data_IF_284055323317
#
_entry.id   IF_284055323317
#
_cell.length_a   1.000
_cell.length_b   1.000
_cell.length_c   1.000
_cell.angle_alpha   90.00
_cell.angle_beta   90.00
_cell.angle_gamma   90.00
#
_symmetry.space_group_name_H-M   'P 1'
#
loop_
_entity.id
_entity.type
_entity.pdbx_description
1 polymer ?
#
# COMPACT_ATOMS: atom_id res chain seq x y z
N UNK A 1 23.08 -4.16 21.48
CA UNK A 1 21.88 -4.50 22.34
C UNK A 1 20.81 -3.50 21.46
N UNK A 2 20.58 -4.27 20.11
CA UNK A 2 19.64 -3.50 19.09
C UNK A 2 18.27 -3.53 19.62
N UNK A 3 17.83 -2.16 20.01
CA UNK A 3 16.46 -2.08 19.69
C UNK A 3 16.02 -2.03 18.72
N UNK A 4 15.26 -2.82 18.10
CA UNK A 4 13.92 -2.83 17.46
C UNK A 4 12.96 -2.12 17.48
N UNK A 5 13.21 -1.22 17.07
CA UNK A 5 11.69 -0.16 16.33
C UNK A 5 10.90 -1.47 15.79
N UNK A 6 10.07 -1.81 16.39
CA UNK A 6 9.05 -2.87 15.99
C UNK A 6 7.78 -2.31 16.76
N UNK A 7 6.41 -2.14 16.41
CA UNK A 7 5.38 -2.47 17.23
C UNK A 7 5.41 -3.55 18.16
N UNK A 8 4.31 -2.95 19.13
CA UNK A 8 4.18 -3.86 20.34
C UNK A 8 3.82 -5.30 20.36
N UNK A 9 4.30 -6.28 20.33
CA UNK A 9 3.33 -7.41 20.34
C UNK A 9 2.36 -7.56 20.36
N UNK A 10 2.03 -6.41 21.65
CA UNK A 10 -0.04 -6.45 21.38
C UNK A 10 -0.89 -5.60 20.19
N UNK A 11 -0.08 -4.85 19.97
CA UNK A 11 -0.25 -4.12 18.57
C UNK A 11 0.03 -5.16 17.48
N UNK A 12 0.76 -5.98 17.12
CA UNK A 12 0.85 -6.89 16.03
C UNK A 12 -0.64 -7.49 15.30
N UNK A 13 -0.91 -7.02 14.20
CA UNK A 13 -2.27 -7.56 13.86
C UNK A 13 -1.72 -9.49 13.06
N UNK A 14 -2.93 -10.51 13.50
CA UNK A 14 -2.92 -11.17 12.97
C UNK A 14 -2.79 -11.72 11.14
N UNK A 15 -3.83 -10.73 10.85
CA UNK A 15 -3.77 -10.70 9.48
C UNK A 15 -3.22 -8.70 8.65
N UNK A 16 -2.92 -8.72 8.01
CA UNK A 16 -2.56 -7.57 7.51
C UNK A 16 -3.53 -7.50 6.58
N UNK A 17 -4.26 -5.43 6.52
CA UNK A 17 -5.23 -5.19 6.28
C UNK A 17 -5.57 -5.09 4.60
N UNK A 18 -5.31 -6.67 4.10
CA UNK A 18 -5.20 -6.38 2.62
C UNK A 18 -6.74 -7.16 2.01
N UNK A 19 -7.45 -6.37 1.17
CA UNK A 19 -8.46 -6.85 0.63
C UNK A 19 -8.29 -7.73 -0.72
N UNK A 20 -8.79 -8.72 -0.78
CA UNK A 20 -8.47 -9.62 -2.05
C UNK A 20 -8.60 -9.15 -3.31
N UNK A 21 -9.78 -8.69 -3.70
CA UNK A 21 -10.14 -7.56 -4.73
C UNK A 21 -9.05 -6.47 -5.23
N UNK A 22 -8.20 -5.53 -3.96
CA UNK A 22 -7.25 -4.92 -4.18
C UNK A 22 -6.17 -5.63 -4.36
N UNK A 23 -6.33 -7.12 -3.66
CA UNK A 23 -4.57 -7.95 -4.07
C UNK A 23 -4.92 -8.06 -5.83
N UNK A 24 -6.27 -8.62 -6.18
CA UNK A 24 -6.18 -8.89 -7.55
C UNK A 24 -5.80 -7.72 -8.80
N UNK A 25 -6.44 -6.68 -8.27
CA UNK A 25 -6.44 -5.58 -8.99
C UNK A 25 -4.90 -5.49 -9.34
N UNK A 26 -4.07 -5.35 -7.83
CA UNK A 26 -2.35 -5.28 -8.60
C UNK A 26 -1.80 -6.30 -8.93
N UNK A 27 -2.17 -7.45 -8.47
CA UNK A 27 -1.62 -8.64 -9.29
C UNK A 27 -1.52 -8.72 -11.11
N UNK A 28 -2.83 -8.61 -11.07
CA UNK A 28 -3.08 -8.79 -12.75
C UNK A 28 -2.53 -7.55 -13.70
N UNK A 29 -2.59 -6.39 -12.76
CA UNK A 29 -1.78 -5.44 -13.21
C UNK A 29 -0.22 -5.06 -13.11
N UNK A 30 0.00 -5.92 -12.56
CA UNK A 30 1.56 -5.96 -12.62
C UNK A 30 2.43 -7.17 -13.44
N UNK A 31 2.98 -6.37 -14.23
CA UNK A 31 2.93 -6.81 -16.28
C UNK A 31 4.21 -8.26 -16.01
N UNK A 32 5.09 -8.06 -15.01
CA UNK A 32 5.84 -9.15 -14.93
C UNK A 32 5.75 -10.63 -13.95
N UNK A 33 4.55 -10.38 -13.71
CA UNK A 33 4.18 -11.77 -12.96
C UNK A 33 3.44 -12.54 -13.87
N UNK A 34 3.38 -14.21 -13.45
CA UNK A 34 2.76 -15.08 -14.13
C UNK A 34 1.02 -15.20 -13.90
N UNK A 35 0.29 -15.29 -14.75
CA UNK A 35 -0.95 -15.20 -14.50
C UNK A 35 -1.30 -17.09 -14.67
N UNK A 36 -1.47 -17.11 -13.13
CA UNK A 36 -1.34 -18.33 -12.37
C UNK A 36 -2.15 -18.38 -11.05
N UNK A 37 -3.07 -18.48 -10.78
CA UNK A 37 -4.18 -18.75 -9.95
C UNK A 37 -3.15 -19.09 -8.60
N UNK A 38 -2.57 -20.30 -8.25
CA UNK A 38 -1.67 -21.24 -7.50
C UNK A 38 -1.07 -19.77 -6.72
N UNK A 39 -0.29 -19.42 -8.10
CA UNK A 39 1.04 -18.12 -7.20
C UNK A 39 0.36 -17.50 -6.53
N UNK A 40 -1.32 -17.14 -7.12
CA UNK A 40 -1.89 -15.61 -7.04
C UNK A 40 -2.39 -16.09 -5.77
N UNK A 41 -2.64 -17.16 -5.44
CA UNK A 41 -3.17 -17.70 -3.97
C UNK A 41 -2.25 -17.72 -2.58
N UNK A 42 -1.05 -18.17 -3.28
CA UNK A 42 0.31 -18.41 -2.14
C UNK A 42 0.56 -16.88 -2.06
N UNK A 43 0.87 -16.02 -3.07
CA UNK A 43 1.28 -14.07 -2.22
C UNK A 43 0.07 -13.78 -2.25
N UNK A 44 -0.85 -13.96 -2.63
CA UNK A 44 -2.04 -13.58 -1.18
C UNK A 44 -2.63 -13.80 0.19
N UNK A 45 -1.89 -15.40 0.47
CA UNK A 45 -1.78 -15.68 1.68
C UNK A 45 -0.61 -14.94 2.22
N UNK A 46 0.15 -14.64 1.66
CA UNK A 46 1.79 -14.09 2.10
C UNK A 46 1.46 -13.06 2.42
N UNK A 47 1.32 -11.94 1.86
CA UNK A 47 0.66 -10.61 1.94
C UNK A 47 -0.28 -9.68 3.04
N UNK A 48 -1.02 -11.08 3.41
CA UNK A 48 -1.57 -10.80 4.52
C UNK A 48 -0.85 -11.68 5.58
N UNK A 49 -0.09 -11.86 5.38
CA UNK A 49 0.98 -12.32 6.92
C UNK A 49 1.15 -11.14 7.61
N UNK A 50 1.51 -11.49 8.81
CA UNK A 50 2.15 -10.49 9.79
C UNK A 50 4.17 -10.70 9.11
N UNK A 51 4.20 -11.72 8.85
CA UNK A 51 5.76 -11.73 8.89
C UNK A 51 6.27 -10.54 7.35
N UNK A 52 5.30 -10.19 6.47
CA UNK A 52 5.04 -9.36 5.02
C UNK A 52 5.87 -8.21 5.35
N UNK A 53 5.48 -7.44 6.33
CA UNK A 53 5.39 -6.03 6.24
C UNK A 53 6.59 -5.97 7.60
N UNK A 54 6.96 -6.54 8.24
CA UNK A 54 8.53 -6.39 9.52
C UNK A 54 9.61 -7.14 8.22
N UNK A 55 9.66 -7.57 7.34
CA UNK A 55 10.91 -7.61 6.54
C UNK A 55 10.59 -6.67 5.20
N UNK A 56 11.89 -6.18 4.84
CA UNK A 56 12.04 -5.00 3.80
C UNK A 56 11.42 -5.79 1.95
N UNK A 57 11.02 -5.43 1.28
CA UNK A 57 10.54 -6.37 -0.02
C UNK A 57 11.16 -7.25 -0.42
N UNK A 58 12.56 -6.63 -0.19
CA UNK A 58 14.18 -7.70 -0.94
C UNK A 58 14.13 -9.14 -0.01
N UNK A 59 14.04 -9.19 1.33
CA UNK A 59 13.58 -9.87 2.30
C UNK A 59 12.61 -10.94 2.44
N UNK A 60 11.07 -10.79 2.43
CA UNK A 60 9.88 -10.73 2.04
C UNK A 60 9.96 -11.70 0.86
N UNK A 61 10.87 -11.15 -0.76
CA UNK A 61 10.81 -11.97 -1.64
C UNK A 61 11.33 -13.24 -1.48
N UNK A 62 12.85 -12.95 -1.04
CA UNK A 62 13.51 -14.03 -0.80
C UNK A 62 13.08 -15.33 0.27
N UNK A 63 12.52 -14.96 1.28
CA UNK A 63 11.65 -16.14 2.33
C UNK A 63 10.23 -16.39 1.54
N UNK A 64 9.37 -15.70 0.95
CA UNK A 64 8.60 -16.34 -0.13
C UNK A 64 9.08 -17.26 -1.00
N UNK A 65 9.98 -17.13 -1.90
CA UNK A 65 11.03 -18.02 -3.02
C UNK A 65 11.28 -19.28 -2.32
N UNK A 66 12.03 -18.99 -0.62
CA UNK A 66 12.20 -20.32 0.02
C UNK A 66 11.27 -21.52 0.66
N UNK A 67 10.01 -20.49 0.46
CA UNK A 67 8.70 -21.24 1.07
C UNK A 67 8.22 -21.80 -0.29
N UNK A 68 7.83 -21.08 -1.21
CA UNK A 68 6.61 -21.38 -2.27
C UNK A 68 6.92 -22.77 -3.06
N UNK A 69 7.75 -24.03 -2.44
CA UNK A 69 8.32 -24.87 -3.49
C UNK A 69 7.38 -25.45 -4.42
N UNK A 70 8.00 -25.12 -5.63
CA UNK A 70 7.07 -25.63 -6.92
C UNK A 70 5.86 -24.35 -7.62
N UNK A 71 5.21 -23.20 -6.57
CA UNK A 71 4.51 -22.21 -6.88
C UNK A 71 5.01 -21.10 -7.63
N UNK A 72 6.25 -21.00 -7.04
CA UNK A 72 6.88 -19.69 -7.66
C UNK A 72 8.36 -20.37 -8.26
N UNK A 73 7.93 -21.36 -9.14
CA UNK A 73 9.53 -21.71 -9.74
C UNK A 73 9.98 -20.80 -10.65
N UNK A 74 9.36 -20.44 -11.57
CA UNK A 74 9.80 -19.40 -12.85
C UNK A 74 9.93 -17.86 -12.06
N UNK A 75 9.34 -17.35 -11.26
CA UNK A 75 9.09 -16.16 -11.00
C UNK A 75 10.62 -15.18 -9.86
N UNK A 76 11.31 -14.58 -10.51
CA UNK A 76 12.88 -13.81 -10.14
C UNK A 76 12.59 -13.17 -9.25
N UNK A 77 13.67 -13.25 -7.93
CA UNK A 77 13.03 -12.69 -6.84
C UNK A 77 13.09 -11.02 -7.06
N UNK A 78 13.88 -10.85 -8.19
CA UNK A 78 13.78 -8.87 -8.62
C UNK A 78 11.89 -9.04 -8.75
N UNK A 79 11.58 -9.63 -9.79
CA UNK A 79 10.50 -9.31 -10.29
C UNK A 79 9.40 -9.22 -8.77
N UNK A 80 9.52 -10.32 -7.97
CA UNK A 80 8.67 -10.39 -6.88
C UNK A 80 9.29 -8.83 -5.44
N UNK A 81 10.59 -8.64 -5.86
CA UNK A 81 11.11 -7.67 -5.27
C UNK A 81 10.06 -6.19 -5.24
N UNK A 82 9.94 -6.29 -6.86
CA UNK A 82 8.78 -4.96 -7.57
C UNK A 82 7.86 -4.78 -6.55
N UNK A 83 7.35 -6.36 -7.31
CA UNK A 83 6.15 -6.25 -6.85
C UNK A 83 5.26 -6.30 -5.52
N UNK A 84 6.28 -6.45 -4.22
CA UNK A 84 6.29 -6.57 -3.45
C UNK A 84 6.51 -5.22 -2.44
N UNK A 85 7.51 -4.33 -3.44
CA UNK A 85 7.31 -2.76 -2.93
C UNK A 85 6.01 -2.21 -3.46
N UNK A 86 5.27 -2.62 -4.29
CA UNK A 86 3.98 -2.35 -4.60
C UNK A 86 3.08 -2.55 -3.31
N UNK A 87 2.72 -3.46 -2.83
CA UNK A 87 1.97 -4.23 -1.82
C UNK A 87 2.27 -3.37 -0.52
N UNK A 88 3.94 -3.39 -0.56
CA UNK A 88 3.91 -2.78 0.87
C UNK A 88 3.18 -1.01 0.89
N UNK A 89 3.21 -0.24 -0.13
CA UNK A 89 2.84 0.59 -0.25
C UNK A 89 1.24 0.86 -0.16
N UNK A 90 0.80 -0.14 -0.24
CA UNK A 90 -1.04 -0.29 -0.41
C UNK A 90 -0.95 -0.77 0.73
N UNK A 91 -0.42 -1.46 1.44
CA UNK A 91 -0.70 -1.90 3.02
C UNK A 91 -0.33 -1.18 4.03
N UNK A 92 1.07 -0.51 4.11
CA UNK A 92 1.47 0.60 5.04
C UNK A 92 -0.09 1.59 4.27
N UNK A 93 0.18 2.35 3.37
CA UNK A 93 -1.00 3.16 3.12
C UNK A 93 -2.56 3.04 4.37
N UNK A 94 -2.85 1.92 4.16
CA UNK A 94 -4.25 1.52 4.62
C UNK A 94 -3.99 1.36 5.91
N UNK A 95 -2.83 1.16 6.80
CA UNK A 95 -2.45 0.78 8.17
C UNK A 95 -2.58 2.03 8.35
N UNK A 96 -2.18 3.21 7.99
CA UNK A 96 -1.89 5.07 7.79
C UNK A 96 -3.19 5.75 8.34
N UNK A 97 -4.02 4.89 6.86
CA UNK A 97 -5.36 5.60 7.52
C UNK A 97 -6.22 5.29 8.46
N UNK A 98 -5.88 4.23 8.47
CA UNK A 98 -6.95 3.06 9.42
C UNK A 98 -6.63 3.74 11.03
N UNK A 99 -5.10 4.02 11.09
CA UNK A 99 -4.69 4.74 12.56
C UNK A 99 -5.20 6.40 12.23
N UNK A 100 -5.51 6.84 10.94
CA UNK A 100 -5.91 8.48 10.85
C UNK A 100 -7.68 8.66 11.84
N UNK A 101 -8.20 7.49 11.17
CA UNK A 101 -9.74 7.37 11.68
C UNK A 101 -9.69 7.05 13.17
N UNK A 102 -9.18 6.72 13.74
CA UNK A 102 -9.27 6.87 14.89
C UNK A 102 -8.57 7.98 16.37
N UNK A 103 -8.01 9.70 15.30
CA UNK A 103 -7.58 10.47 15.72
C UNK A 103 -8.40 11.95 16.00
N UNK A 104 -8.56 11.97 17.10
CA UNK A 104 -9.30 13.29 17.42
C UNK A 104 -9.35 14.43 16.85
N UNK A 105 -10.24 14.76 16.04
CA UNK A 105 -9.87 16.51 15.27
C UNK A 105 -9.47 15.62 13.72
N UNK A 106 -9.05 14.58 12.93
CA UNK A 106 -8.66 14.77 12.05
C UNK A 106 -10.34 14.70 11.13
N UNK A 107 -9.83 15.59 9.91
CA UNK A 107 -11.10 16.07 8.96
C UNK A 107 -10.93 15.28 7.63
N UNK A 108 -9.67 15.09 7.19
CA UNK A 108 -9.43 14.27 5.76
C UNK A 108 -7.88 14.34 5.93
N UNK A 109 -7.47 13.83 4.44
CA UNK A 109 -6.12 13.45 4.34
C UNK A 109 -6.00 14.39 2.47
N UNK A 110 -4.79 14.90 2.64
CA UNK A 110 -4.59 15.27 1.56
C UNK A 110 -3.55 14.67 0.70
N UNK A 111 -3.38 14.46 -0.54
CA UNK A 111 -2.65 13.67 -1.36
C UNK A 111 -1.60 14.72 -2.17
N UNK A 112 -0.15 14.36 -1.85
CA UNK A 112 0.54 15.23 -2.68
C UNK A 112 1.44 14.57 -3.33
N UNK A 113 1.72 14.82 -4.74
CA UNK A 113 2.90 13.82 -5.87
C UNK A 113 3.92 13.12 -5.22
N UNK A 114 4.33 12.13 -4.84
CA UNK A 114 5.93 12.09 -4.70
C UNK A 114 6.99 12.43 -5.63
N UNK A 115 6.44 12.61 -6.39
CA UNK A 115 7.43 13.23 -8.02
C UNK A 115 6.07 13.72 -9.04
N UNK A 116 5.79 14.70 -9.06
CA UNK A 116 4.86 15.50 -9.75
C UNK A 116 5.29 15.53 -11.42
N UNK A 117 6.84 15.44 -11.70
CA UNK A 117 6.77 15.30 -13.54
C UNK A 117 7.19 14.35 -13.78
N UNK A 118 6.80 12.92 -13.14
CA UNK A 118 6.22 11.45 -13.64
C UNK A 118 5.47 11.07 -13.63
N UNK A 119 3.90 11.46 -12.54
CA UNK A 119 2.79 11.27 -12.41
C UNK A 119 2.12 11.09 -13.84
N UNK A 120 1.79 10.14 -13.70
CA UNK A 120 0.45 9.91 -14.48
C UNK A 120 -0.90 11.27 -14.55
N UNK A 121 -1.38 11.08 -15.68
CA UNK A 121 -2.33 12.49 -15.85
C UNK A 121 -3.81 12.11 -14.75
N UNK A 122 -3.80 10.38 -14.35
CA UNK A 122 -5.01 10.53 -13.39
C UNK A 122 -4.38 10.71 -12.17
N UNK A 123 -3.22 10.49 -11.80
CA UNK A 123 -2.67 10.83 -10.54
C UNK A 123 -2.31 12.29 -10.60
N UNK A 124 -2.06 13.11 -11.13
CA UNK A 124 -1.89 14.69 -11.40
C UNK A 124 -3.54 14.63 -11.49
N UNK A 125 -4.74 14.65 -11.78
CA UNK A 125 -6.41 14.56 -11.31
C UNK A 125 -6.55 14.79 -9.73
N UNK A 126 -5.80 13.71 -9.53
CA UNK A 126 -6.51 13.19 -8.05
C UNK A 126 -5.70 14.37 -6.78
N UNK A 127 -4.74 15.14 -7.31
CA UNK A 127 -4.27 15.98 -5.87
C UNK A 127 -4.60 17.73 -6.82
N UNK A 128 -5.29 17.87 -7.72
CA UNK A 128 -5.65 19.34 -8.28
C UNK A 128 -6.73 19.29 -8.11
N UNK A 129 -7.94 18.19 -7.61
CA UNK A 129 -9.35 18.29 -7.43
C UNK A 129 -10.16 18.40 -6.09
N UNK A 130 -11.25 19.60 -6.13
CA UNK A 130 -11.60 19.57 -4.84
C UNK A 130 -13.17 19.24 -4.93
N UNK A 131 -13.36 18.16 -4.77
CA UNK A 131 -14.45 17.32 -5.12
C UNK A 131 -15.73 17.08 -3.92
N UNK A 132 -14.85 17.63 -2.74
CA UNK A 132 -15.00 17.09 -1.57
C UNK A 132 -15.44 18.73 -0.65
N UNK A 133 -14.61 20.15 -1.42
CA UNK A 133 -15.08 21.65 -1.12
C UNK A 133 -14.21 21.45 0.51
N UNK A 134 -13.26 20.46 0.33
CA UNK A 134 -12.03 20.84 1.63
C UNK A 134 -10.56 21.54 1.09
N UNK A 135 -10.55 21.62 -0.33
CA UNK A 135 -9.45 22.05 -0.96
C UNK A 135 -8.98 21.29 -1.93
N UNK A 136 -8.09 21.37 -2.76
CA UNK A 136 -7.18 20.57 -3.62
C UNK A 136 -6.19 19.22 -2.61
N UNK A 137 -6.80 18.43 -3.87
CA UNK A 137 -6.16 16.97 -3.49
C UNK A 137 -6.56 16.74 -1.70
N UNK A 138 -7.21 17.45 -0.98
CA UNK A 138 -8.67 16.93 -0.12
C UNK A 138 -9.52 15.73 0.37
N UNK A 139 -9.17 14.59 0.87
CA UNK A 139 -10.46 13.70 0.77
C UNK A 139 -10.90 13.72 1.87
N UNK A 140 -11.94 13.63 2.57
CA UNK A 140 -12.48 12.51 3.95
C UNK A 140 -12.30 11.10 3.73
N UNK A 141 -11.96 10.93 5.35
CA UNK A 141 -11.21 9.22 5.57
C UNK A 141 -12.33 8.44 5.19
N UNK A 142 -13.42 8.41 4.56
CA UNK A 142 -14.40 7.61 3.84
C UNK A 142 -14.26 7.67 1.98
N UNK A 143 -14.09 9.01 2.15
CA UNK A 143 -13.70 8.93 0.15
C UNK A 143 -12.13 9.03 -0.26
N UNK A 144 -11.48 8.35 0.31
CA UNK A 144 -10.15 7.81 -0.05
C UNK A 144 -10.00 7.34 -1.57
N UNK A 145 -9.12 7.78 -2.34
CA UNK A 145 -8.80 7.29 -3.67
C UNK A 145 -8.18 6.07 -3.40
N UNK A 146 -8.69 4.97 -4.72
CA UNK A 146 -7.87 3.48 -4.91
C UNK A 146 -6.60 4.05 -5.56
N UNK A 147 -5.32 3.25 -5.28
CA UNK A 147 -4.07 3.86 -6.49
C UNK A 147 -4.49 3.49 -7.65
N UNK A 148 -4.61 4.77 -8.72
CA UNK A 148 -4.92 5.00 -9.88
C UNK A 148 -4.10 3.70 -10.93
N UNK A 149 -2.66 3.40 -10.61
CA UNK A 149 -2.06 2.90 -11.19
C UNK A 149 -1.89 1.78 -10.48
N UNK A 150 -2.65 0.89 -10.84
CA UNK A 150 -2.59 -0.98 -10.67
C UNK A 150 -1.06 -1.44 -10.86
N UNK A 151 -0.47 -2.50 -10.22
CA UNK A 151 0.37 -2.39 -10.95
C UNK A 151 1.97 -1.68 -10.06
N UNK A 152 1.72 -0.65 -9.84
CA UNK A 152 2.34 0.18 -9.35
C UNK A 152 2.68 0.80 -7.90
N UNK A 153 3.56 1.64 -7.03
CA UNK A 153 3.75 2.09 -6.32
C UNK A 153 3.04 3.35 -6.04
N UNK A 154 1.73 3.68 -5.46
CA UNK A 154 1.01 4.46 -5.00
C UNK A 154 1.68 5.73 -5.23
N UNK A 155 1.32 6.62 -5.83
CA UNK A 155 2.63 7.70 -6.25
C UNK A 155 2.22 9.11 -5.61
N UNK A 156 1.41 8.85 -4.66
CA UNK A 156 0.91 9.75 -3.45
C UNK A 156 1.73 9.74 -1.76
N UNK A 157 2.23 10.76 -1.58
CA UNK A 157 2.13 11.10 -0.36
C UNK A 157 1.01 11.11 0.72
N UNK A 158 0.60 10.90 1.62
CA UNK A 158 0.04 11.57 2.62
C UNK A 158 -0.04 12.24 3.64
N UNK A 159 -0.82 13.35 3.66
CA UNK A 159 -0.66 13.88 4.70
C UNK A 159 -2.16 14.25 5.64
N UNK A 160 -2.22 13.90 6.73
CA UNK A 160 -3.30 14.29 7.82
C UNK A 160 -3.61 15.31 8.31
N UNK A 161 -4.70 15.52 7.41
CA UNK A 161 -5.56 17.31 7.82
C UNK A 161 -6.67 17.06 9.23
N UNK A 162 -5.99 18.06 10.00
CA UNK A 162 -6.82 18.22 10.97
C UNK A 162 -7.79 19.68 10.91
N UNK A 163 -8.75 19.39 11.41
CA UNK A 163 -9.49 20.96 11.83
C UNK A 163 -8.44 22.08 12.11
N UNK A 164 -7.00 22.44 12.74
CA UNK A 164 -6.47 22.81 12.94
C UNK A 164 -5.65 23.78 12.12
N UNK A 165 -5.83 22.72 10.75
CA UNK A 165 -5.14 23.17 9.74
C UNK A 165 -5.74 23.79 8.59
N UNK A 166 -7.05 23.79 8.91
CA UNK A 166 -8.08 24.28 8.26
C UNK A 166 -9.00 26.10 8.64
N UNK A 167 -8.17 26.10 9.64
CA UNK A 167 -8.39 27.14 10.61
C UNK A 167 -7.16 28.18 10.13
N UNK A 168 -6.42 28.22 9.21
CA UNK A 168 -5.28 28.93 8.61
C UNK A 168 -5.50 29.95 7.22
#
# INVERSE_FOLDING_TARGET
MVVEAGVPPQERVDRLPLPEILFARHYHAFADLPDDPELMSALLAWARSPDFLRDLPRQSARRFLARAQGAAGSVEEQCLTAFFKVLHSEITRRMYLEGARHREGVVGIRLRLRDPATAGSAAQALVSDDAHGLGPGIYPLNAVPENPEPGREHPFIIQIVTKKDLSQ
#
